data_IF_771571344405
#
_entry.id   IF_771571344405
#
_cell.length_a   1.000
_cell.length_b   1.000
_cell.length_c   1.000
_cell.angle_alpha   90.00
_cell.angle_beta   90.00
_cell.angle_gamma   90.00
#
_symmetry.space_group_name_H-M   'P 1'
#
loop_
_entity.id
_entity.type
_entity.pdbx_description
1 polymer ?
#
# COMPACT_ATOMS: atom_id res chain seq x y z
N UNK A 1 6.74 -58.76 -10.88
CA UNK A 1 7.48 -58.37 -11.57
C UNK A 1 8.00 -56.48 -12.06
N UNK A 2 9.43 -56.44 -12.08
CA UNK A 2 9.37 -55.05 -12.18
C UNK A 2 8.60 -53.87 -13.39
N UNK A 3 8.15 -53.05 -13.15
CA UNK A 3 7.75 -52.18 -14.23
C UNK A 3 8.75 -51.85 -15.03
N UNK A 4 9.54 -51.94 -16.30
CA UNK A 4 10.33 -52.00 -17.33
C UNK A 4 9.90 -50.17 -17.45
N UNK A 5 10.79 -48.91 -17.29
CA UNK A 5 10.10 -47.67 -17.96
C UNK A 5 10.07 -47.57 -19.43
N UNK A 6 9.02 -47.10 -20.01
CA UNK A 6 8.98 -47.20 -21.28
C UNK A 6 9.10 -45.79 -21.59
N UNK A 7 9.82 -46.10 -22.53
CA UNK A 7 10.49 -44.73 -23.57
C UNK A 7 9.47 -43.38 -23.74
N UNK A 8 8.09 -43.97 -23.89
CA UNK A 8 7.13 -42.91 -24.05
C UNK A 8 6.22 -42.42 -22.52
N UNK A 9 7.19 -42.56 -21.64
CA UNK A 9 6.89 -42.12 -20.40
C UNK A 9 7.39 -40.71 -20.17
N UNK A 10 8.50 -40.79 -21.32
CA UNK A 10 9.78 -39.79 -21.68
C UNK A 10 9.10 -38.59 -22.78
N UNK A 11 7.91 -39.12 -23.59
CA UNK A 11 7.35 -38.50 -24.91
C UNK A 11 6.51 -37.89 -24.27
N UNK A 12 6.17 -37.84 -22.81
CA UNK A 12 4.96 -37.12 -22.09
C UNK A 12 5.26 -35.45 -22.70
N UNK A 13 5.28 -34.96 -23.47
CA UNK A 13 5.06 -33.57 -24.00
C UNK A 13 6.04 -32.33 -23.14
N UNK A 14 7.10 -32.03 -24.38
CA UNK A 14 7.71 -30.94 -23.95
C UNK A 14 5.99 -29.61 -24.09
N UNK A 15 5.59 -29.71 -23.05
CA UNK A 15 4.78 -28.83 -22.43
C UNK A 15 5.85 -27.51 -21.88
N UNK A 16 6.47 -26.84 -23.04
CA UNK A 16 6.95 -25.72 -22.76
C UNK A 16 5.84 -24.64 -22.10
N UNK A 17 5.81 -24.22 -20.99
CA UNK A 17 5.08 -23.60 -20.48
C UNK A 17 5.68 -22.55 -20.95
N UNK A 18 4.90 -21.66 -21.55
CA UNK A 18 5.59 -20.11 -22.27
C UNK A 18 5.82 -19.40 -20.89
N UNK A 19 6.86 -18.91 -20.95
CA UNK A 19 7.45 -17.54 -20.20
C UNK A 19 6.49 -16.51 -19.44
N UNK A 20 5.05 -16.31 -20.85
CA UNK A 20 4.28 -15.88 -20.46
C UNK A 20 3.42 -15.87 -19.30
N UNK A 21 3.37 -16.97 -18.80
CA UNK A 21 2.00 -17.67 -17.97
C UNK A 21 2.82 -17.00 -16.46
N UNK A 22 3.94 -16.45 -16.23
CA UNK A 22 4.01 -15.98 -14.81
C UNK A 22 3.92 -13.93 -14.95
N UNK A 23 3.81 -13.57 -15.97
CA UNK A 23 3.72 -12.07 -15.94
C UNK A 23 2.11 -11.56 -16.41
N UNK A 24 1.20 -12.24 -16.37
CA UNK A 24 -0.36 -11.67 -16.28
C UNK A 24 -1.02 -10.82 -15.92
N UNK A 25 -1.46 -9.66 -16.12
CA UNK A 25 -1.82 -8.14 -15.96
C UNK A 25 -2.94 -8.86 -15.75
N UNK A 26 -3.94 -8.79 -14.98
CA UNK A 26 -5.16 -8.73 -14.50
C UNK A 26 -6.07 -7.85 -15.23
N UNK A 27 -6.87 -8.36 -15.93
CA UNK A 27 -8.06 -7.53 -16.38
C UNK A 27 -8.60 -6.32 -15.52
N UNK A 28 -8.76 -5.09 -16.12
CA UNK A 28 -9.23 -4.29 -15.11
C UNK A 28 -10.88 -3.39 -15.39
N UNK A 29 -11.50 -3.02 -15.09
CA UNK A 29 -12.74 -2.23 -14.89
C UNK A 29 -12.18 -0.84 -15.02
N UNK A 30 -13.35 -0.33 -15.82
CA UNK A 30 -13.19 1.02 -16.07
C UNK A 30 -13.99 1.99 -14.76
N UNK A 31 -13.67 2.76 -14.47
CA UNK A 31 -14.14 3.24 -13.27
C UNK A 31 -14.44 4.86 -13.65
N UNK A 32 -15.35 4.92 -12.74
CA UNK A 32 -15.84 6.63 -12.89
C UNK A 32 -15.16 7.47 -11.90
N UNK A 33 -15.05 8.55 -11.93
CA UNK A 33 -13.86 9.59 -11.34
C UNK A 33 -14.63 9.85 -10.08
N UNK A 34 -15.95 9.19 -9.60
CA UNK A 34 -16.68 9.42 -7.86
C UNK A 34 -16.44 8.25 -7.91
N UNK A 35 -15.62 7.39 -8.32
CA UNK A 35 -15.66 5.66 -7.43
C UNK A 35 -15.15 5.97 -6.16
N UNK A 36 -13.81 6.80 -6.17
CA UNK A 36 -13.47 6.87 -4.55
C UNK A 36 -14.68 7.21 -3.84
N UNK A 37 -15.08 8.02 -3.80
CA UNK A 37 -16.41 8.47 -2.62
C UNK A 37 -17.72 7.23 -2.39
N UNK A 38 -17.42 6.58 -3.56
CA UNK A 38 -18.48 5.19 -3.45
C UNK A 38 -17.38 3.75 -2.41
N UNK A 39 -16.12 4.11 -2.68
CA UNK A 39 -15.17 3.09 -1.74
C UNK A 39 -15.20 3.34 -0.15
N UNK A 40 -15.44 4.99 -0.17
CA UNK A 40 -15.29 5.85 1.31
C UNK A 40 -16.75 5.11 1.57
N UNK A 41 -17.80 5.65 1.49
CA UNK A 41 -18.75 5.34 2.03
C UNK A 41 -18.94 3.65 2.02
N UNK A 42 -18.11 3.09 1.01
CA UNK A 42 -18.58 1.20 2.40
C UNK A 42 -17.43 0.95 2.99
N UNK A 43 -15.94 1.86 3.44
CA UNK A 43 -15.24 1.45 4.34
C UNK A 43 -15.89 2.49 4.98
N UNK A 44 -16.36 3.46 5.21
CA UNK A 44 -16.88 3.95 6.57
C UNK A 44 -17.75 3.48 7.16
N UNK A 45 -18.59 2.32 6.11
CA UNK A 45 -19.91 1.57 6.50
C UNK A 45 -19.50 0.26 7.34
N UNK A 46 -17.96 -0.73 7.00
CA UNK A 46 -17.11 -1.53 7.11
C UNK A 46 -16.30 -0.91 8.38
N UNK A 47 -15.68 0.33 8.83
CA UNK A 47 -15.69 0.81 10.00
C UNK A 47 -16.55 0.32 10.94
N UNK A 48 -18.04 0.90 10.61
CA UNK A 48 -19.30 1.57 12.01
C UNK A 48 -19.28 -0.36 12.24
N UNK A 49 -19.04 -1.50 11.51
CA UNK A 49 -19.77 -2.92 11.66
C UNK A 49 -18.53 -3.81 12.09
N UNK A 50 -17.40 -3.32 11.89
CA UNK A 50 -16.38 -4.16 12.69
C UNK A 50 -15.52 -3.31 13.10
N UNK A 51 -16.15 -2.89 14.67
CA UNK A 51 -15.73 -2.15 15.34
C UNK A 51 -14.24 -2.72 16.07
N UNK A 52 -14.53 -3.63 16.53
CA UNK A 52 -13.17 -4.40 17.52
C UNK A 52 -12.14 -3.97 16.41
N UNK A 53 -12.07 -4.89 15.53
CA UNK A 53 -11.18 -4.48 13.79
C UNK A 53 -10.61 -3.73 13.77
N UNK A 54 -11.47 -2.49 13.76
CA UNK A 54 -11.03 -1.18 13.68
C UNK A 54 -10.48 0.01 14.34
N UNK A 55 -11.14 -0.41 15.80
CA UNK A 55 -10.68 -0.20 17.00
C UNK A 55 -8.99 -0.48 17.54
N UNK A 56 -8.30 -1.57 16.76
CA UNK A 56 -7.14 -2.06 16.96
C UNK A 56 -6.29 -1.84 16.26
N UNK A 57 -6.68 -2.03 14.61
CA UNK A 57 -5.72 -1.59 13.87
C UNK A 57 -5.38 0.16 13.40
N UNK A 58 -6.75 1.08 14.05
CA UNK A 58 -6.66 2.33 14.51
C UNK A 58 -5.68 2.74 15.56
N UNK A 59 -5.93 2.29 16.67
CA UNK A 59 -5.09 2.32 17.71
C UNK A 59 -3.54 1.98 17.27
N UNK A 60 -2.99 0.68 16.28
CA UNK A 60 -2.03 0.66 15.98
C UNK A 60 -1.47 2.07 14.99
N UNK A 61 -2.34 2.35 13.91
CA UNK A 61 -1.78 3.76 13.49
C UNK A 61 -1.45 4.85 14.09
N UNK A 62 -2.73 5.00 14.92
CA UNK A 62 -2.49 6.40 15.67
C UNK A 62 -1.50 5.96 16.82
N UNK A 63 -1.00 5.00 17.93
CA UNK A 63 0.21 4.96 18.71
C UNK A 63 1.37 5.07 17.63
N UNK A 64 1.70 4.16 16.53
CA UNK A 64 3.01 4.65 15.72
C UNK A 64 3.05 6.48 15.09
N UNK A 65 1.91 6.79 14.89
CA UNK A 65 1.67 8.47 14.19
C UNK A 65 2.28 9.04 15.28
N UNK A 66 1.52 9.37 16.20
CA UNK A 66 1.79 9.63 17.83
C UNK A 66 3.15 9.55 18.44
N UNK A 67 3.96 8.58 18.60
CA UNK A 67 5.16 8.00 18.89
C UNK A 67 5.76 8.90 17.89
N UNK A 68 5.41 8.92 16.40
CA UNK A 68 6.65 9.57 15.65
C UNK A 68 6.48 11.35 15.99
N UNK A 69 5.10 11.56 16.19
CA UNK A 69 5.20 13.20 17.02
C UNK A 69 5.74 13.56 18.08
N UNK A 70 5.56 12.32 19.29
CA UNK A 70 6.52 12.61 20.76
C UNK A 70 8.02 12.35 20.38
N UNK A 71 8.08 11.67 19.37
CA UNK A 71 9.65 11.77 19.17
C UNK A 71 10.44 12.68 18.34
N UNK A 72 9.65 13.37 17.36
CA UNK A 72 10.61 14.25 17.12
C UNK A 72 10.00 15.77 18.01
N UNK A 73 9.07 16.32 18.89
CA UNK A 73 9.68 17.21 19.99
C UNK A 73 10.17 16.78 20.64
N UNK A 74 10.87 15.28 21.01
CA UNK A 74 11.98 14.64 22.16
C UNK A 74 13.20 15.17 22.28
N UNK A 75 13.35 15.80 20.34
CA UNK A 75 14.76 15.65 19.85
C UNK A 75 15.07 17.33 19.57
N UNK A 76 13.51 18.35 19.77
CA UNK A 76 13.43 19.78 19.62
C UNK A 76 14.82 19.92 18.17
N UNK A 77 15.68 20.88 18.14
CA UNK A 77 16.97 21.16 17.69
C UNK A 77 17.26 19.98 16.23
N UNK A 78 17.38 18.55 16.92
CA UNK A 78 18.07 17.51 16.03
C UNK A 78 16.96 16.94 15.36
N UNK A 79 15.49 17.52 15.42
CA UNK A 79 14.22 16.78 14.82
C UNK A 79 14.68 16.24 13.29
N UNK A 80 15.46 16.79 12.71
CA UNK A 80 15.96 16.18 11.07
C UNK A 80 16.48 14.93 11.05
N UNK A 81 16.70 14.58 11.80
CA UNK A 81 17.51 13.44 11.76
C UNK A 81 16.50 12.11 12.25
N UNK A 82 15.63 12.31 12.81
CA UNK A 82 14.57 11.13 13.41
C UNK A 82 13.00 11.80 12.18
N UNK A 83 12.84 12.58 11.98
CA UNK A 83 11.96 12.48 10.93
C UNK A 83 11.55 11.66 9.72
N UNK A 84 13.11 11.93 9.05
CA UNK A 84 12.72 11.29 7.82
C UNK A 84 12.83 9.71 7.62
N UNK A 85 13.17 9.28 8.83
CA UNK A 85 13.66 7.53 9.44
C UNK A 85 12.04 7.12 9.91
N UNK A 86 11.85 7.87 10.88
CA UNK A 86 10.36 7.47 11.38
C UNK A 86 9.30 7.33 10.77
N UNK A 87 8.82 8.20 8.93
CA UNK A 87 7.88 8.69 8.00
C UNK A 87 8.34 7.16 7.30
N UNK A 88 9.64 6.90 7.39
CA UNK A 88 9.76 5.36 6.49
C UNK A 88 9.64 4.27 7.19
N UNK A 89 9.26 4.29 8.39
CA UNK A 89 8.88 3.33 9.53
C UNK A 89 7.55 2.84 9.34
N UNK A 90 6.81 4.47 9.58
CA UNK A 90 5.71 4.34 9.67
C UNK A 90 5.05 3.80 8.14
N UNK A 91 5.34 4.15 6.88
CA UNK A 91 4.84 4.24 5.42
C UNK A 91 5.20 2.29 5.61
N UNK A 92 6.14 1.40 6.27
CA UNK A 92 6.89 -0.06 6.09
C UNK A 92 5.74 -0.57 6.94
N UNK A 93 5.17 -0.49 8.02
CA UNK A 93 4.46 -0.78 8.76
C UNK A 93 2.97 -0.99 7.99
N UNK A 94 2.31 0.02 7.17
CA UNK A 94 0.73 0.28 6.75
C UNK A 94 0.57 -0.86 6.08
N UNK A 95 0.85 -1.33 4.99
CA UNK A 95 1.15 -2.76 4.28
C UNK A 95 0.85 -3.47 5.12
N UNK A 96 1.27 -4.20 6.17
CA UNK A 96 1.02 -5.05 7.24
C UNK A 96 -0.32 -4.87 8.03
N UNK A 97 -0.50 -3.38 8.23
CA UNK A 97 -1.71 -3.08 9.56
C UNK A 97 -3.07 -3.11 8.21
N UNK A 98 -2.88 -2.92 7.22
CA UNK A 98 -3.83 -2.97 6.11
C UNK A 98 -3.87 -4.08 5.69
N UNK A 99 -3.42 -4.86 5.96
CA UNK A 99 -3.70 -6.03 5.19
C UNK A 99 -4.82 -6.92 6.55
N UNK A 100 -4.69 -7.00 7.48
CA UNK A 100 -5.67 -7.44 8.21
C UNK A 100 -6.99 -6.68 7.85
N UNK A 101 -7.27 -5.34 8.08
CA UNK A 101 -8.06 -5.02 7.16
C UNK A 101 -8.66 -5.64 5.72
N UNK A 102 -7.74 -5.46 5.09
CA UNK A 102 -8.75 -6.40 4.00
C UNK A 102 -8.95 -7.88 3.99
N UNK A 103 -8.00 -8.52 4.93
CA UNK A 103 -8.74 -9.92 5.01
C UNK A 103 -10.28 -9.69 5.80
N UNK A 104 -10.44 -9.33 6.58
CA UNK A 104 -11.89 -8.16 7.50
C UNK A 104 -13.03 -7.68 6.92
N UNK A 105 -12.78 -7.09 5.29
CA UNK A 105 -13.52 -6.94 4.59
C UNK A 105 -13.90 -8.10 3.81
N UNK A 106 -12.87 -8.94 3.26
CA UNK A 106 -12.65 -10.22 2.15
C UNK A 106 -13.93 -11.21 2.80
N UNK A 107 -13.55 -10.92 4.38
CA UNK A 107 -14.38 -12.44 5.14
C UNK A 107 -15.98 -11.81 5.30
N UNK A 108 -16.20 -10.35 5.44
CA UNK A 108 -17.64 -9.84 5.55
C UNK A 108 -18.02 -10.19 4.32
N UNK A 109 -17.39 -9.99 3.17
CA UNK A 109 -17.96 -9.79 1.84
C UNK A 109 -18.46 -11.60 1.52
N UNK A 110 -17.88 -12.34 2.22
CA UNK A 110 -18.14 -13.79 2.24
C UNK A 110 -19.12 -14.41 3.13
N UNK A 111 -19.84 -13.38 3.71
CA UNK A 111 -20.41 -13.59 5.01
C UNK A 111 -20.50 -14.35 6.17
N UNK A 112 -18.92 -14.48 5.93
CA UNK A 112 -18.68 -14.72 7.13
C UNK A 112 -18.44 -14.03 8.38
N UNK A 113 -18.33 -14.61 9.47
CA UNK A 113 -18.16 -13.32 10.88
C UNK A 113 -15.93 -13.06 11.15
N UNK A 114 -16.06 -11.66 10.74
CA UNK A 114 -14.95 -11.54 10.89
C UNK A 114 -14.22 -11.49 12.31
N UNK A 115 -12.92 -11.45 12.36
CA UNK A 115 -12.42 -11.95 13.90
C UNK A 115 -11.39 -11.47 13.49
N UNK A 116 -10.62 -10.45 15.28
CA UNK A 116 -9.62 -10.05 14.80
C UNK A 116 -8.20 -11.21 15.09
N UNK A 117 -8.62 -12.27 15.07
CA UNK A 117 -7.43 -13.51 15.55
C UNK A 117 -7.25 -13.83 14.04
N UNK A 118 -8.37 -13.85 12.94
CA UNK A 118 -8.28 -14.42 12.32
C UNK A 118 -7.22 -13.25 11.42
N UNK A 119 -7.76 -12.08 11.35
CA UNK A 119 -7.11 -10.94 10.54
C UNK A 119 -5.71 -10.64 10.56
N UNK A 120 -5.17 -10.92 12.14
CA UNK A 120 -4.21 -10.45 12.35
C UNK A 120 -3.16 -12.16 11.73
N UNK A 121 -4.02 -13.22 11.28
CA UNK A 121 -3.06 -14.13 10.57
C UNK A 121 -2.71 -14.21 8.97
N UNK A 122 -3.55 -13.02 8.70
CA UNK A 122 -3.63 -12.80 7.07
C UNK A 122 -2.34 -12.46 6.64
N UNK A 123 -1.45 -11.90 7.28
CA UNK A 123 0.36 -11.72 7.00
C UNK A 123 0.49 -13.47 6.87
N UNK A 124 0.10 -14.33 7.19
CA UNK A 124 0.63 -15.52 6.79
C UNK A 124 0.63 -16.34 5.65
N UNK A 125 -1.10 -15.68 5.04
CA UNK A 125 -1.72 -16.46 3.67
C UNK A 125 -0.56 -16.50 2.59
N UNK A 126 0.57 -15.44 2.48
CA UNK A 126 1.05 -14.96 1.15
C UNK A 126 2.51 -15.22 1.58
N UNK A 127 2.60 -15.23 2.73
CA UNK A 127 4.01 -14.33 3.35
C UNK A 127 5.45 -14.28 2.12
N UNK A 128 5.71 -15.43 1.48
CA UNK A 128 6.41 -14.59 0.37
C UNK A 128 6.33 -13.67 -0.29
N UNK A 129 5.01 -13.69 -1.23
CA UNK A 129 4.84 -12.48 -1.84
C UNK A 129 4.83 -11.11 -1.18
N UNK A 130 4.05 -11.18 0.53
CA UNK A 130 4.14 -9.86 0.46
C UNK A 130 4.87 -9.48 1.80
N UNK A 131 6.08 -10.69 1.49
CA UNK A 131 7.32 -9.93 2.43
C UNK A 131 8.61 -9.52 0.90
N UNK A 132 8.76 -10.30 0.12
CA UNK A 132 9.20 -9.52 -0.99
C UNK A 132 8.33 -8.08 -1.86
N UNK A 133 7.19 -7.99 -1.40
CA UNK A 133 6.78 -6.43 -1.49
C UNK A 133 7.11 -5.88 -0.77
N UNK A 134 7.01 -5.91 0.44
CA UNK A 134 8.24 -5.49 1.75
C UNK A 134 8.90 -5.18 1.37
N UNK A 135 9.78 -5.79 1.20
CA UNK A 135 11.23 -5.60 1.07
C UNK A 135 11.52 -5.09 -0.35
N UNK A 136 10.69 -5.14 -1.58
CA UNK A 136 10.34 -4.11 -2.91
C UNK A 136 10.54 -2.36 -1.89
N UNK A 137 9.34 -2.19 -1.52
CA UNK A 137 9.13 -0.99 -0.65
C UNK A 137 9.95 -0.71 0.37
N UNK A 138 10.78 -1.54 0.72
CA UNK A 138 11.99 -0.89 1.37
C UNK A 138 13.35 -0.45 0.57
N UNK A 139 13.58 -1.53 -0.31
CA UNK A 139 14.55 -0.80 -1.06
C UNK A 139 14.19 0.32 -1.58
N UNK A 140 12.83 0.72 -2.11
CA UNK A 140 12.39 2.22 -2.93
C UNK A 140 12.30 2.85 -1.64
N UNK A 141 12.33 3.07 -0.45
CA UNK A 141 12.53 4.34 0.32
C UNK A 141 13.56 3.90 1.20
N UNK A 142 14.62 3.36 0.70
CA UNK A 142 15.82 3.32 1.07
C UNK A 142 16.64 4.55 0.29
N UNK A 143 15.88 4.05 -1.31
CA UNK A 143 16.75 4.52 -2.40
C UNK A 143 15.83 6.40 -2.36
N UNK A 144 14.70 6.49 -1.93
CA UNK A 144 13.69 7.46 -1.70
C UNK A 144 14.89 8.52 -0.71
N UNK A 145 15.19 8.23 0.71
CA UNK A 145 16.10 8.78 2.02
C UNK A 145 17.42 8.98 0.96
N UNK A 146 18.08 8.31 0.08
CA UNK A 146 19.09 8.45 -0.67
C UNK A 146 19.16 9.99 -1.42
N UNK A 147 17.87 10.18 -2.12
CA UNK A 147 17.74 11.12 -2.78
C UNK A 147 17.14 12.68 -1.93
N UNK A 148 16.50 12.17 -0.69
CA UNK A 148 16.33 13.84 0.03
C UNK A 148 17.37 13.93 0.51
N UNK A 149 18.38 12.73 0.88
CA UNK A 149 19.40 13.11 1.70
C UNK A 149 20.42 14.30 0.61
N UNK A 150 20.54 14.08 -0.55
CA UNK A 150 21.24 14.62 -1.46
C UNK A 150 20.78 15.87 -1.63
N UNK A 151 19.27 16.08 -1.58
CA UNK A 151 18.84 17.14 -2.04
C UNK A 151 19.05 18.10 -0.89
N UNK A 152 18.77 17.87 -0.12
CA UNK A 152 19.27 18.43 1.94
C UNK A 152 20.86 18.48 1.58
N UNK A 153 21.85 17.74 1.21
CA UNK A 153 23.06 18.50 1.52
C UNK A 153 23.40 19.51 0.17
N UNK A 154 22.52 19.49 -0.94
CA UNK A 154 23.05 20.44 -1.98
C UNK A 154 22.04 21.79 -1.54
N UNK A 155 20.92 22.06 -0.74
CA UNK A 155 20.25 23.21 -0.50
C UNK A 155 19.52 22.68 1.19
N UNK A 156 19.85 24.28 1.72
CA UNK A 156 20.23 25.19 2.07
C UNK A 156 22.20 25.72 1.72
N UNK A 157 22.48 26.47 1.03
CA UNK A 157 24.16 26.56 1.34
C UNK A 157 24.53 26.53 2.03
N UNK A 158 23.49 27.41 3.15
CA UNK A 158 23.96 27.99 4.04
C UNK A 158 22.91 27.69 5.23
N UNK A 159 23.43 27.55 6.13
CA UNK A 159 22.76 27.78 7.81
C UNK A 159 22.35 28.65 8.51
N UNK A 160 20.61 28.93 8.82
CA UNK A 160 20.27 29.73 9.06
C UNK A 160 19.66 30.70 8.03
N UNK A 161 19.48 30.17 6.56
CA UNK A 161 18.92 30.71 5.41
C UNK A 161 17.56 31.03 5.91
N UNK A 162 17.11 32.10 4.84
CA UNK A 162 16.08 32.74 5.24
C UNK A 162 14.87 31.53 4.40
N UNK A 163 13.58 31.82 4.20
CA UNK A 163 12.41 30.68 3.89
C UNK A 163 12.54 30.91 2.29
N UNK A 164 12.84 31.84 1.93
CA UNK A 164 13.42 32.43 0.57
C UNK A 164 14.15 31.36 -0.05
N UNK A 165 15.41 31.10 0.83
CA UNK A 165 16.45 30.12 0.20
C UNK A 165 16.30 28.58 0.46
N UNK A 166 15.13 28.68 0.79
CA UNK A 166 14.17 27.00 1.35
C UNK A 166 13.68 26.85 0.20
N UNK A 167 13.32 27.84 -0.21
CA UNK A 167 12.41 27.59 -1.74
C UNK A 167 12.48 26.21 -3.06
N UNK A 168 13.97 26.73 -3.34
CA UNK A 168 14.93 25.32 -4.29
C UNK A 168 14.54 23.85 -3.58
N UNK A 169 14.68 24.16 -2.30
CA UNK A 169 14.86 22.57 -1.52
C UNK A 169 13.48 22.17 -1.39
N UNK A 170 12.76 22.95 -1.34
CA UNK A 170 10.89 22.41 -0.99
C UNK A 170 10.41 22.72 -2.43
N UNK A 171 10.53 23.46 -3.30
CA UNK A 171 10.13 23.25 -4.80
C UNK A 171 10.66 22.01 -5.54
N UNK A 172 12.00 21.66 -5.18
CA UNK A 172 12.93 20.86 -6.01
C UNK A 172 12.21 19.00 -5.43
N UNK A 173 12.11 19.42 -3.70
CA UNK A 173 11.96 18.19 -3.07
C UNK A 173 10.99 17.46 -3.43
N UNK A 174 9.52 18.91 -3.58
CA UNK A 174 8.31 18.61 -3.95
C UNK A 174 8.35 17.65 -4.85
N UNK A 175 8.73 18.33 -6.29
CA UNK A 175 8.61 17.92 -7.19
C UNK A 175 8.82 15.99 -7.64
N UNK A 176 10.09 16.04 -7.06
CA UNK A 176 10.99 14.68 -7.20
C UNK A 176 10.19 14.08 -6.20
N UNK A 177 9.78 14.14 -4.95
CA UNK A 177 9.05 13.53 -3.99
C UNK A 177 7.51 13.19 -4.69
N UNK A 178 6.78 13.91 -5.36
CA UNK A 178 5.44 13.57 -6.08
C UNK A 178 6.06 12.61 -7.35
N UNK A 179 6.98 12.51 -7.85
CA UNK A 179 7.22 11.44 -8.83
C UNK A 179 7.61 9.98 -8.29
N UNK A 180 8.08 10.18 -7.23
CA UNK A 180 8.20 8.86 -6.63
C UNK A 180 6.80 8.43 -5.82
N UNK A 181 6.22 9.36 -5.29
CA UNK A 181 4.43 9.36 -4.91
C UNK A 181 3.68 8.74 -5.60
N UNK A 182 3.94 9.30 -7.44
CA UNK A 182 3.55 8.72 -8.31
C UNK A 182 3.71 7.14 -8.36
N UNK A 183 5.10 6.93 -8.61
CA UNK A 183 5.39 5.66 -8.92
C UNK A 183 4.92 4.70 -8.20
N UNK A 184 5.52 4.84 -6.84
CA UNK A 184 4.94 4.05 -5.44
C UNK A 184 3.57 3.84 -5.29
N UNK A 185 3.03 4.91 -5.82
CA UNK A 185 1.27 4.26 -5.81
C UNK A 185 0.72 4.08 -6.86
N UNK A 186 1.25 3.76 -7.75
CA UNK A 186 0.96 3.00 -9.16
C UNK A 186 1.03 1.94 -9.39
N UNK A 187 2.23 0.93 -8.33
CA UNK A 187 3.02 -0.25 -8.22
C UNK A 187 2.10 -1.11 -6.99
N UNK A 188 1.66 0.05 -5.82
CA UNK A 188 0.91 -0.46 -4.53
C UNK A 188 -0.21 -0.31 -4.49
N UNK A 189 -1.07 0.85 -5.11
CA UNK A 189 -2.18 1.18 -4.35
C UNK A 189 -3.44 -0.10 -4.52
N UNK A 190 -3.30 -1.74 -5.14
CA UNK A 190 -3.59 -2.68 -5.44
C UNK A 190 -3.14 -3.67 -5.23
N UNK A 191 -1.71 -4.20 -4.86
CA UNK A 191 -0.32 -5.15 -5.14
C UNK A 191 -1.15 -6.29 -3.76
N UNK A 192 -1.53 -5.31 -2.62
CA UNK A 192 -1.51 -6.39 -1.26
C UNK A 192 -2.22 -6.88 -1.37
N UNK A 193 -3.72 -6.11 -1.68
CA UNK A 193 -5.22 -6.79 -1.63
C UNK A 193 -5.46 -7.87 -3.07
N UNK A 194 -4.64 -7.54 -4.09
CA UNK A 194 -4.62 -8.45 -4.83
C UNK A 194 -3.87 -10.01 -4.44
N UNK A 195 -2.35 -9.73 -3.54
CA UNK A 195 -1.64 -10.97 -2.88
C UNK A 195 -2.05 -11.54 -2.18
N UNK A 196 -3.07 -11.23 -1.17
CA UNK A 196 -4.11 -11.27 -0.29
C UNK A 196 -4.62 -12.50 -0.54
N UNK A 197 -5.75 -11.72 -1.97
CA UNK A 197 -7.04 -12.64 -2.15
C UNK A 197 -6.58 -13.50 -3.44
N UNK A 198 -6.01 -13.48 -4.33
CA UNK A 198 -5.58 -14.21 -5.56
C UNK A 198 -4.29 -15.13 -5.47
N UNK A 199 -3.71 -15.11 -4.51
CA UNK A 199 -2.19 -15.94 -4.03
C UNK A 199 -0.94 -15.68 -5.10
N UNK A 200 -1.53 -14.15 -5.66
CA UNK A 200 -0.45 -14.07 -7.39
C UNK A 200 1.14 -13.44 -6.40
N UNK A 201 2.04 -14.30 -7.74
CA UNK A 201 3.51 -13.58 -7.13
C UNK A 201 3.13 -11.52 -7.40
N UNK A 202 4.69 -11.24 -6.37
CA UNK A 202 4.33 -9.74 -6.33
C UNK A 202 4.86 -9.24 -7.82
N UNK A 203 5.23 -9.66 -9.13
CA UNK A 203 5.56 -8.77 -10.08
C UNK A 203 4.42 -9.08 -11.03
N UNK A 204 3.30 -10.22 -10.92
CA UNK A 204 1.97 -10.28 -11.12
C UNK A 204 0.92 -8.97 -10.70
N UNK A 205 1.02 -8.90 -9.08
CA UNK A 205 0.96 -7.80 -8.16
C UNK A 205 0.98 -6.65 -8.93
N UNK A 206 2.58 -6.22 -8.93
CA UNK A 206 3.11 -4.66 -9.26
C UNK A 206 2.38 -4.44 -10.96
N UNK A 207 2.51 -5.06 -11.30
CA UNK A 207 1.84 -4.92 -13.10
C UNK A 207 0.59 -4.95 -13.41
N UNK A 208 -0.38 -5.64 -12.49
CA UNK A 208 -1.65 -5.44 -12.51
C UNK A 208 -2.09 -3.83 -11.87
N UNK A 209 -1.77 -3.77 -10.98
CA UNK A 209 -1.93 -2.64 -10.10
C UNK A 209 -1.41 -1.41 -10.79
N UNK A 210 0.07 -1.41 -11.52
CA UNK A 210 0.37 -0.17 -12.52
C UNK A 210 -0.94 -0.41 -13.49
N UNK A 211 -1.68 -1.30 -14.07
CA UNK A 211 -2.09 -1.37 -15.30
C UNK A 211 -3.20 -0.81 -15.04
N UNK A 212 -3.67 -1.00 -13.54
CA UNK A 212 -5.61 -0.46 -13.20
C UNK A 212 -5.16 1.29 -12.57
N UNK A 213 -4.08 1.36 -12.38
CA UNK A 213 -3.63 2.68 -12.10
C UNK A 213 -3.94 3.57 -13.39
N UNK A 214 -3.01 3.18 -14.34
CA UNK A 214 -2.61 3.68 -15.58
C UNK A 214 -4.05 3.70 -16.36
N UNK A 215 -5.07 2.45 -16.65
CA UNK A 215 -6.33 2.63 -17.09
C UNK A 215 -7.34 3.48 -16.59
N UNK A 216 -6.83 3.97 -15.40
CA UNK A 216 -7.93 4.70 -14.53
C UNK A 216 -7.49 5.99 -14.23
N UNK A 217 -6.95 6.95 -15.05
CA UNK A 217 -6.18 7.97 -14.05
C UNK A 217 -7.04 8.94 -13.41
N UNK A 218 -7.93 9.45 -13.81
CA UNK A 218 -8.74 10.34 -13.22
C UNK A 218 -9.01 9.71 -11.91
N UNK A 219 -10.30 8.48 -11.97
CA UNK A 219 -10.26 8.20 -10.48
C UNK A 219 -9.30 7.80 -9.62
N UNK A 220 -8.00 7.47 -9.72
CA UNK A 220 -6.83 7.42 -9.03
C UNK A 220 -6.36 8.85 -8.59
N UNK A 221 -6.64 9.73 -9.54
CA UNK A 221 -5.78 11.17 -8.70
C UNK A 221 -6.80 11.86 -7.79
N UNK A 222 -8.04 11.61 -7.66
CA UNK A 222 -9.40 11.59 -6.63
C UNK A 222 -8.97 10.36 -5.57
N UNK A 223 -8.39 9.37 -5.89
CA UNK A 223 -8.15 8.72 -4.65
C UNK A 223 -6.79 8.86 -3.80
N UNK A 224 -5.69 9.08 -4.63
CA UNK A 224 -4.82 10.05 -4.40
C UNK A 224 -4.83 10.79 -3.29
N UNK A 225 -5.73 11.56 -3.99
CA UNK A 225 -6.24 12.87 -3.14
C UNK A 225 -6.64 12.67 -1.79
N UNK A 226 -7.51 11.86 -1.55
CA UNK A 226 -8.11 11.08 -0.50
C UNK A 226 -7.40 10.56 0.11
N UNK A 227 -6.54 10.06 0.02
CA UNK A 227 -5.49 9.67 1.03
C UNK A 227 -4.37 10.13 1.41
N UNK A 228 -4.04 10.93 0.61
CA UNK A 228 -2.88 11.99 1.09
C UNK A 228 -3.79 13.28 2.10
N UNK A 229 -5.22 13.81 2.07
CA UNK A 229 -5.68 14.32 2.62
C UNK A 229 -6.00 13.92 3.95
N UNK A 230 -6.52 12.36 3.78
CA UNK A 230 -6.51 11.83 5.03
C UNK A 230 -5.41 11.79 6.41
N UNK A 231 -4.37 11.80 5.56
CA UNK A 231 -2.86 11.55 6.17
C UNK A 231 -2.58 12.82 6.65
N UNK A 232 -2.82 13.88 5.90
CA UNK A 232 -2.72 15.26 6.60
C UNK A 232 -3.38 15.49 7.65
N UNK A 233 -4.70 15.29 7.57
CA UNK A 233 -5.96 15.38 8.73
C UNK A 233 -5.04 14.94 9.91
N UNK A 234 -5.06 13.50 9.11
CA UNK A 234 -4.18 12.48 10.74
C UNK A 234 -3.00 13.12 12.00
N UNK A 235 -1.97 13.38 10.55
CA UNK A 235 -0.56 14.31 11.42
C UNK A 235 -1.02 15.73 11.84
N UNK A 236 -1.82 16.65 10.70
CA UNK A 236 -2.72 17.82 11.85
C UNK A 236 -3.34 17.80 13.32
N UNK A 237 -3.37 16.25 13.29
CA UNK A 237 -4.29 16.38 14.79
C UNK A 237 -3.33 15.04 16.05
N UNK A 238 -1.84 15.58 15.43
CA UNK A 238 -0.58 14.71 16.41
C UNK A 238 -0.89 13.56 16.06
N UNK A 239 -1.57 12.94 14.94
CA UNK A 239 -1.75 11.58 15.07
C UNK A 239 -2.92 11.16 15.41
N UNK A 240 -3.79 11.25 15.96
CA UNK A 240 -4.99 11.16 16.88
C UNK A 240 -5.91 10.72 15.93
N UNK A 241 -5.89 11.79 14.85
CA UNK A 241 -6.80 11.54 13.80
C UNK A 241 -6.78 9.94 12.87
N UNK A 242 -5.40 9.66 12.92
CA UNK A 242 -5.26 8.30 11.99
C UNK A 242 -5.99 7.20 12.67
N UNK A 243 -6.45 7.38 13.57
CA UNK A 243 -7.47 6.38 14.69
C UNK A 243 -8.23 5.87 13.63
N UNK A 244 -8.78 6.83 13.03
CA UNK A 244 -9.75 6.89 11.95
C UNK A 244 -9.66 6.71 10.67
N UNK A 245 -8.86 7.95 9.78
CA UNK A 245 -8.57 7.96 8.86
C UNK A 245 -7.71 6.42 7.90
N UNK A 246 -6.94 5.78 8.45
CA UNK A 246 -6.36 4.81 8.68
C UNK A 246 -7.55 3.23 8.32
N UNK A 247 -8.48 3.58 8.90
CA UNK A 247 -9.40 2.27 9.32
C UNK A 247 -10.03 2.42 7.85
N UNK A 248 -10.29 3.66 7.99
CA UNK A 248 -11.71 4.03 6.66
C UNK A 248 -11.26 3.59 5.27
N UNK A 249 -9.46 4.03 5.31
CA UNK A 249 -8.76 3.97 4.11
C UNK A 249 -8.28 2.98 3.55
N UNK A 250 -8.10 2.31 4.70
CA UNK A 250 -7.73 0.61 4.14
C UNK A 250 -8.90 -0.13 3.73
N UNK A 251 -9.91 -0.31 4.46
CA UNK A 251 -11.33 -0.75 4.05
C UNK A 251 -12.11 -0.38 2.78
N UNK A 252 -12.05 1.05 2.44
CA UNK A 252 -12.13 1.76 1.21
C UNK A 252 -10.95 0.86 -0.13
N UNK A 253 -9.70 1.03 0.26
CA UNK A 253 -8.74 0.52 -0.41
C UNK A 253 -9.35 -1.37 -0.88
N UNK A 254 -9.84 -1.81 -0.10
CA UNK A 254 -10.37 -3.06 -0.08
C UNK A 254 -11.43 -2.76 -1.26
N UNK A 255 -12.29 -2.07 -1.09
CA UNK A 255 -13.53 -1.95 -1.67
C UNK A 255 -12.88 -1.57 -3.19
N UNK A 256 -11.87 -0.52 -3.20
CA UNK A 256 -11.47 -0.10 -4.69
C UNK A 256 -10.94 -1.21 -5.48
N UNK A 257 -10.04 -2.14 -5.09
CA UNK A 257 -9.68 -3.12 -5.34
C UNK A 257 -10.72 -4.21 -6.01
N UNK A 258 -11.86 -4.53 -5.28
CA UNK A 258 -12.61 -5.09 -5.52
C UNK A 258 -13.45 -4.85 -7.04
N UNK A 259 -13.77 -3.39 -7.11
CA UNK A 259 -14.34 -2.82 -8.11
C UNK A 259 -13.47 -2.49 -9.10
N UNK A 260 -12.54 -2.12 -8.84
CA UNK A 260 -11.01 -2.39 -9.99
C UNK A 260 -10.56 -3.64 -10.82
N UNK A 261 -10.46 -4.83 -10.34
CA UNK A 261 -10.11 -5.73 -10.64
C UNK A 261 -11.10 -6.81 -10.90
N UNK A 262 -11.22 -7.18 -12.04
CA UNK A 262 -12.35 -8.32 -12.81
C UNK A 262 -11.59 -9.66 -11.89
N UNK A 263 -13.08 -10.19 -11.55
CA UNK A 263 -12.79 -11.50 -11.56
C UNK A 263 -13.01 -12.13 -12.74
N UNK A 264 -12.19 -13.65 -13.03
CA UNK A 264 -12.48 -13.82 -14.20
C UNK A 264 -14.02 -14.68 -13.93
N UNK A 265 -14.87 -14.24 -15.21
CA UNK A 265 -16.13 -14.74 -15.23
C UNK A 265 -15.29 -16.47 -15.49
N UNK A 266 -15.96 -17.41 -15.07
CA UNK A 266 -15.72 -18.99 -15.63
C UNK A 266 -17.35 -18.80 -16.06
N UNK A 267 -17.19 -18.76 -17.40
CA UNK A 267 -18.19 -18.75 -18.38
C UNK A 267 -18.12 -20.65 -18.35
#
# INVERSE_FOLDING_TARGET
>A
MPRTVNPSDFEAKDKKIPDSEYARTLPCNQLSVTAPFHWLSLGVHDFIRMPIISMFYGACFMAAAVGIVLLVQWQGTHSHLVVMPSLIVYMLIGPFLALGMYDASWEREKGHQPSLMHSMRAITRNSTSQWAFAVLLTVAMIFWMRVAALIHALYPAVQGASITEFAPFLIIGSIVGFGFAVIIFSISAFSIPLMMEKRVDVMSAVFSSFNAVKSNIPAMIVWALVITGGILIGFATYGIGMFFTMPILGYATWHGYHETIKKKHHL
#
